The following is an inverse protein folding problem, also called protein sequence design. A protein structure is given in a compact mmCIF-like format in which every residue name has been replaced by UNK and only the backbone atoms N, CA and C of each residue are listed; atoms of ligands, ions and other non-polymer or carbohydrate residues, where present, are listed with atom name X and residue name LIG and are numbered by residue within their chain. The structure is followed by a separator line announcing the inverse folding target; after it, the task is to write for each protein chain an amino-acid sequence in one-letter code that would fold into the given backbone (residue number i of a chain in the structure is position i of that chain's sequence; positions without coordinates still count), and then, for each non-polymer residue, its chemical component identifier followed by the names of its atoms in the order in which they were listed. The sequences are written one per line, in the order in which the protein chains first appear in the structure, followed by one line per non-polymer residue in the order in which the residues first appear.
data_IF_433589123281
#
_entry.id   IF_433589123281
#
_cell.length_a   1.000
_cell.length_b   1.000
_cell.length_c   1.000
_cell.angle_alpha   90.00
_cell.angle_beta   90.00
_cell.angle_gamma   90.00
#
_symmetry.space_group_name_H-M   'P 1'
#
loop_
_entity.id
_entity.type
_entity.pdbx_description
1 polymer ?
#
# COMPACT_ATOMS: atom_id res chain seq x y z
N UNK A 1 24.04 8.14 24.36
CA UNK A 1 22.94 7.48 24.03
C UNK A 1 23.16 6.74 22.51
N UNK A 2 23.06 5.84 21.98
CA UNK A 2 22.82 5.64 21.01
C UNK A 2 21.36 5.57 21.02
N UNK A 3 20.73 5.97 19.73
CA UNK A 3 19.63 6.24 19.56
C UNK A 3 19.32 4.73 18.99
N UNK A 4 18.49 3.41 19.78
CA UNK A 4 18.01 2.42 19.25
C UNK A 4 17.53 2.71 17.51
N UNK A 5 18.51 2.64 16.85
CA UNK A 5 17.93 2.37 15.56
C UNK A 5 17.01 1.48 15.19
N UNK A 6 15.77 2.01 15.18
CA UNK A 6 14.77 1.39 14.71
C UNK A 6 14.75 0.20 13.53
N UNK A 7 13.79 -0.97 14.48
CA UNK A 7 13.90 -2.02 13.50
C UNK A 7 13.37 -1.75 11.88
N UNK A 8 13.94 -1.83 10.88
CA UNK A 8 13.42 -1.34 9.18
C UNK A 8 12.26 -1.78 9.12
N UNK A 9 11.93 -3.24 9.67
CA UNK A 9 10.56 -3.96 9.62
C UNK A 9 9.37 -2.98 10.22
N UNK A 10 9.71 -2.71 11.61
CA UNK A 10 8.62 -2.20 12.18
C UNK A 10 8.82 -0.71 11.91
N UNK A 11 9.69 -0.07 11.29
CA UNK A 11 9.12 1.42 10.49
C UNK A 11 8.19 1.24 9.26
N UNK A 12 8.49 -0.24 8.77
CA UNK A 12 7.58 -0.30 7.09
C UNK A 12 6.12 -1.24 7.24
N UNK A 13 6.27 -1.79 8.89
CA UNK A 13 5.09 -1.91 9.37
C UNK A 13 4.01 -0.94 10.06
N UNK A 14 4.85 0.31 10.77
CA UNK A 14 3.99 1.41 11.26
C UNK A 14 3.43 1.99 10.10
N UNK A 15 4.18 2.03 8.58
CA UNK A 15 3.64 2.77 7.65
C UNK A 15 2.42 1.98 7.19
N UNK A 16 2.82 0.63 7.55
CA UNK A 16 1.49 0.37 6.34
C UNK A 16 0.21 -0.20 7.67
N UNK A 17 0.57 0.24 9.23
CA UNK A 17 -0.18 0.01 10.07
C UNK A 17 -0.57 0.79 11.36
N UNK A 18 -0.34 2.05 10.76
CA UNK A 18 -0.61 2.76 11.84
C UNK A 18 -2.68 3.38 12.18
N UNK A 19 -3.29 1.87 11.44
CA UNK A 19 -4.94 1.88 12.25
C UNK A 19 -4.76 0.39 12.11
N UNK A 20 -5.45 -0.08 13.25
CA UNK A 20 -5.74 -1.07 13.72
C UNK A 20 -6.64 -2.01 12.63
N UNK A 21 -6.56 -1.71 11.50
CA UNK A 21 -7.00 -2.39 10.40
C UNK A 21 -6.09 -3.29 9.37
N UNK A 22 -4.89 -3.21 9.37
CA UNK A 22 -3.64 -4.04 8.92
C UNK A 22 -3.01 -4.86 9.78
N UNK A 23 -3.40 -5.39 10.93
CA UNK A 23 -3.20 -6.50 12.05
C UNK A 23 -3.58 -7.91 11.20
N UNK A 24 -3.66 -7.88 10.08
CA UNK A 24 -3.96 -9.25 9.25
C UNK A 24 -2.98 -9.22 8.34
N UNK A 25 -2.23 -7.91 7.86
CA UNK A 25 -0.98 -8.63 6.73
C UNK A 25 -0.76 -9.62 6.58
N UNK A 26 -0.18 -10.14 6.00
CA UNK A 26 0.51 -11.83 5.65
C UNK A 26 1.91 -11.57 6.08
N UNK A 27 2.44 -12.28 7.30
CA UNK A 27 4.01 -12.58 7.17
C UNK A 27 5.06 -12.46 6.38
N UNK A 28 3.81 -13.55 4.94
CA UNK A 28 4.82 -13.77 3.50
C UNK A 28 4.83 -12.62 2.95
N UNK A 29 4.02 -11.27 3.45
CA UNK A 29 4.00 -9.67 2.10
C UNK A 29 5.67 -9.30 2.98
N UNK A 30 5.01 -9.42 4.76
CA UNK A 30 6.66 -8.56 5.05
C UNK A 30 8.16 -9.68 4.85
N UNK A 31 7.50 -10.81 4.77
CA UNK A 31 9.22 -11.97 4.10
C UNK A 31 9.46 -11.24 2.44
N UNK A 32 8.23 -10.90 1.60
CA UNK A 32 9.04 -10.75 0.29
C UNK A 32 9.48 -9.20 0.72
N UNK A 33 9.15 -8.53 1.42
CA UNK A 33 9.76 -6.80 1.23
C UNK A 33 11.43 -6.89 2.01
N UNK A 34 11.54 -7.98 2.89
CA UNK A 34 12.94 -8.19 3.14
C UNK A 34 13.93 -9.04 2.40
N UNK A 35 12.97 -10.21 1.93
CA UNK A 35 13.79 -10.82 0.64
C UNK A 35 14.26 -10.09 -0.19
N UNK A 36 13.56 -8.44 -0.59
CA UNK A 36 13.89 -7.69 -1.57
C UNK A 36 15.11 -6.72 -1.17
N UNK A 37 15.37 -6.72 0.59
CA UNK A 37 15.96 -5.74 0.69
C UNK A 37 16.29 -4.84 0.92
N UNK A 38 14.99 -4.07 0.64
CA UNK A 38 14.13 -2.75 0.22
C UNK A 38 13.88 -2.05 2.04
N UNK A 39 13.22 -3.09 2.84
CA UNK A 39 12.59 -2.39 4.20
C UNK A 39 13.30 -1.18 4.91
N UNK A 40 14.81 -1.22 4.41
CA UNK A 40 15.73 0.03 4.91
C UNK A 40 15.22 0.95 3.76
N UNK A 41 15.07 0.69 2.74
CA UNK A 41 15.18 1.96 1.91
C UNK A 41 13.47 2.82 1.59
N UNK A 42 12.73 2.29 1.99
CA UNK A 42 11.31 2.49 1.56
C UNK A 42 10.86 3.59 2.38
N UNK A 43 10.76 4.85 1.70
CA UNK A 43 10.20 6.14 1.88
C UNK A 43 8.69 6.02 2.64
N UNK A 44 8.19 5.56 1.93
CA UNK A 44 6.89 5.19 1.33
C UNK A 44 6.11 4.38 1.58
N UNK A 45 4.58 3.90 2.16
CA UNK A 45 3.92 2.79 1.85
C UNK A 45 2.45 3.05 1.93
N UNK A 46 1.60 2.52 1.06
CA UNK A 46 0.24 2.57 0.68
C UNK A 46 -0.33 1.07 0.76
N UNK A 47 -1.53 0.79 2.01
CA UNK A 47 -1.87 -0.54 1.41
C UNK A 47 -3.44 -0.34 1.37
N UNK A 48 -4.12 -1.25 0.32
CA UNK A 48 -5.09 -1.60 0.56
C UNK A 48 -5.48 -3.22 1.03
N UNK A 49 -6.41 -3.31 1.31
CA UNK A 49 -7.28 -4.49 1.54
C UNK A 49 -8.66 -4.66 1.05
N UNK A 50 -8.85 -6.02 0.83
CA UNK A 50 -9.77 -6.04 0.76
C UNK A 50 -10.59 -7.97 1.32
N UNK A 51 -11.72 -7.72 1.64
CA UNK A 51 -11.92 -9.18 2.66
C UNK A 51 -13.95 -9.18 1.74
N UNK A 52 -13.58 -10.60 1.24
CA UNK A 52 -15.18 -11.04 0.83
C UNK A 52 -15.49 -11.98 1.85
N UNK A 53 -16.75 -11.79 2.80
CA UNK A 53 -17.07 -12.36 3.51
C UNK A 53 -17.80 -13.45 3.22
N UNK A 54 -18.26 -13.59 1.95
CA UNK A 54 -19.14 -14.52 1.34
C UNK A 54 -17.82 -16.17 1.43
N UNK A 55 -16.62 -15.71 0.57
CA UNK A 55 -15.46 -16.88 0.36
C UNK A 55 -14.48 -16.89 1.38
N UNK A 56 -14.99 -15.52 2.89
CA UNK A 56 -13.32 -15.89 3.38
C UNK A 56 -12.20 -15.29 2.75
N UNK A 57 -11.78 -15.07 1.14
CA UNK A 57 -10.89 -14.41 0.95
C UNK A 57 -10.70 -13.15 1.18
N UNK A 58 -9.17 -12.99 1.42
CA UNK A 58 -8.72 -10.97 1.71
C UNK A 58 -7.55 -11.71 0.40
N UNK A 59 -7.55 -9.90 0.21
CA UNK A 59 -6.53 -9.77 -0.66
C UNK A 59 -6.07 -8.25 -0.20
N UNK A 60 -4.14 -8.29 -0.21
CA UNK A 60 -3.67 -7.68 0.53
C UNK A 60 -2.80 -6.66 -1.02
N UNK A 61 -3.40 -5.31 -1.03
CA UNK A 61 -2.50 -4.72 -2.30
C UNK A 61 -1.06 -3.92 -1.69
N UNK A 62 -0.14 -3.91 -1.37
CA UNK A 62 1.03 -2.94 -0.89
C UNK A 62 1.43 -2.01 -1.64
N UNK A 63 1.78 -0.84 -2.08
CA UNK A 63 2.59 0.45 -3.17
C UNK A 63 3.24 1.15 -2.34
N UNK A 64 4.32 0.30 -1.85
CA UNK A 64 5.60 1.26 -1.50
C UNK A 64 6.62 1.83 -2.11
N UNK A 65 7.34 3.09 -2.00
CA UNK A 65 8.25 3.77 -2.71
C UNK A 65 9.15 3.89 -1.88
N UNK A 66 10.65 3.45 -2.98
CA UNK A 66 12.18 3.80 -2.25
C UNK A 66 12.28 5.27 -2.96
N UNK A 67 13.07 5.82 -2.84
CA UNK A 67 14.07 6.73 -3.89
C UNK A 67 13.83 7.04 -5.20
N UNK A 68 14.01 5.52 -5.73
CA UNK A 68 14.30 5.02 -7.20
C UNK A 68 13.13 4.09 -7.69
N UNK A 69 12.39 3.45 -6.88
CA UNK A 69 11.55 2.34 -7.45
C UNK A 69 10.24 2.19 -6.76
N UNK A 70 9.13 2.09 -7.17
CA UNK A 70 8.03 1.90 -6.74
C UNK A 70 7.91 -0.01 -6.75
N UNK A 71 7.56 -0.08 -5.65
CA UNK A 71 7.36 -1.64 -5.08
C UNK A 71 5.81 -1.98 -5.12
N UNK A 72 5.07 -2.77 -6.08
CA UNK A 72 3.75 -2.93 -5.34
C UNK A 72 4.04 -4.68 -5.13
N UNK A 73 3.42 -5.52 -4.04
CA UNK A 73 3.32 -6.64 -3.53
C UNK A 73 1.56 -6.74 -3.48
N UNK A 74 1.46 -7.71 -3.89
CA UNK A 74 -0.20 -8.50 -3.60
C UNK A 74 -0.14 -9.78 -3.29
N UNK A 75 -1.16 -9.87 -2.27
CA UNK A 75 -1.49 -11.03 -1.74
C UNK A 75 -2.41 -11.55 -1.34
N UNK A 76 -2.96 -12.80 -1.92
CA UNK A 76 -4.29 -13.45 -1.62
C UNK A 76 -4.14 -14.71 -1.12
N UNK A 77 -5.23 -14.49 0.22
CA UNK A 77 -5.03 -15.44 0.90
C UNK A 77 -6.75 -16.23 1.10
N UNK A 78 -7.48 -17.14 1.62
CA UNK A 78 -8.23 -17.73 2.04
C UNK A 78 -7.93 -18.31 3.35
N UNK A 79 -8.90 -17.83 4.35
CA UNK A 79 -8.36 -18.14 6.08
C UNK A 79 -8.94 -19.41 5.79
N UNK A 80 -8.39 -20.21 7.10
CA UNK A 80 -9.23 -21.96 7.28
C UNK A 80 -10.12 -21.56 7.76
N UNK A 81 -10.18 -20.54 9.29
CA UNK A 81 -11.62 -19.76 10.09
C UNK A 81 -12.49 -19.37 9.50
N UNK A 82 -13.89 -19.88 9.52
CA UNK A 82 -14.54 -19.14 8.60
C UNK A 82 -15.31 -17.64 9.97
N UNK A 83 -14.47 -17.33 11.18
CA UNK A 83 -14.96 -16.63 12.07
C UNK A 83 -14.75 -14.84 11.38
N UNK A 84 -15.70 -14.21 11.54
CA UNK A 84 -16.00 -12.53 11.82
C UNK A 84 -15.44 -12.12 12.57
N UNK A 85 -14.09 -10.80 11.82
CA UNK A 85 -13.39 -10.43 12.87
C UNK A 85 -14.41 -9.67 14.19
N UNK A 86 -13.78 -9.77 15.18
CA UNK A 86 -13.81 -8.96 16.20
C UNK A 86 -12.68 -8.12 16.37
N UNK A 87 -12.97 -6.71 16.04
CA UNK A 87 -11.49 -6.02 16.34
C UNK A 87 -11.00 -6.28 17.55
N UNK A 88 -9.74 -6.50 18.29
CA UNK A 88 -9.45 -6.41 19.51
C UNK A 88 -8.71 -7.56 19.88
N UNK A 89 -8.28 -8.36 19.55
CA UNK A 89 -7.17 -9.47 19.84
C UNK A 89 -6.61 -9.94 19.04
N UNK A 90 -5.14 -9.73 19.13
CA UNK A 90 -4.11 -10.62 18.78
C UNK A 90 -4.33 -12.06 19.01
N UNK A 91 -4.41 -12.93 18.12
CA UNK A 91 -4.66 -14.03 17.85
C UNK A 91 -2.91 -14.44 16.92
N UNK A 92 -2.04 -15.30 17.43
CA UNK A 92 -0.54 -14.69 17.56
C UNK A 92 -0.37 -15.66 16.15
N UNK A 93 -1.80 -16.21 14.90
CA UNK A 93 -1.13 -17.28 14.01
C UNK A 93 -2.99 -16.76 13.54
N UNK A 94 -2.56 -16.59 12.50
CA UNK A 94 -4.01 -16.14 11.17
C UNK A 94 -3.21 -18.04 10.49
N UNK A 95 -4.28 -18.66 10.51
CA UNK A 95 -3.91 -19.83 9.93
C UNK A 95 -4.72 -19.72 8.25
N UNK A 96 -4.38 -20.32 7.36
CA UNK A 96 -4.69 -20.39 6.09
C UNK A 96 -5.13 -21.72 5.51
N UNK A 97 -5.97 -21.93 4.69
CA UNK A 97 -6.55 -22.83 4.15
C UNK A 97 -5.25 -23.30 2.98
N UNK A 98 -4.82 -22.26 2.08
CA UNK A 98 -3.73 -22.32 1.80
C UNK A 98 -2.84 -21.53 1.95
N UNK A 99 -1.31 -21.51 1.95
CA UNK A 99 -0.40 -20.49 1.93
C UNK A 99 -1.27 -19.43 1.25
N UNK A 100 -0.63 -17.99 0.97
CA UNK A 100 -0.70 -17.02 0.36
C UNK A 100 0.10 -17.20 -0.67
N UNK A 101 -0.29 -17.19 -1.93
CA UNK A 101 0.69 -16.42 -2.78
C UNK A 101 0.75 -14.88 -2.92
N UNK A 102 2.58 -14.56 -2.95
CA UNK A 102 2.73 -13.22 -3.02
C UNK A 102 3.31 -12.97 -4.49
N UNK A 103 2.65 -11.99 -4.90
CA UNK A 103 3.41 -11.53 -6.46
C UNK A 103 4.19 -10.02 -5.74
N UNK A 104 5.46 -9.74 -5.96
CA UNK A 104 5.98 -8.61 -6.08
C UNK A 104 6.29 -8.10 -7.47
N UNK A 105 6.20 -7.13 -7.76
CA UNK A 105 6.12 -5.82 -8.99
C UNK A 105 7.24 -4.74 -8.83
N UNK A 106 8.24 -5.05 -8.84
CA UNK A 106 9.17 -4.18 -8.61
C UNK A 106 9.96 -3.42 -9.58
N UNK A 107 9.84 -1.94 -9.90
CA UNK A 107 9.70 -0.84 -11.23
C UNK A 107 10.22 0.05 -10.93
N UNK A 108 11.35 0.52 -11.80
CA UNK A 108 11.97 2.01 -11.53
C UNK A 108 10.78 3.38 -11.35
N UNK A 109 11.24 3.97 -10.53
CA UNK A 109 10.18 5.61 -10.58
C UNK A 109 10.19 6.10 -11.74
N UNK A 110 10.93 5.68 -12.89
CA UNK A 110 11.38 6.24 -13.91
C UNK A 110 10.25 5.89 -15.11
N UNK A 111 9.65 4.40 -15.03
CA UNK A 111 8.70 3.78 -15.91
C UNK A 111 7.68 4.77 -15.84
N UNK A 112 7.51 5.49 -14.86
CA UNK A 112 5.82 6.40 -14.38
C UNK A 112 6.42 7.46 -15.67
N UNK A 113 4.92 7.58 -16.66
CA UNK A 113 5.16 8.34 -17.67
C UNK A 113 4.24 9.06 -17.68
N UNK A 114 3.03 8.73 -17.03
CA UNK A 114 1.71 9.80 -16.67
C UNK A 114 1.23 9.74 -15.54
N UNK A 115 0.78 10.60 -14.80
CA UNK A 115 -0.09 10.71 -13.56
C UNK A 115 -1.28 11.03 -13.65
N UNK A 116 -2.56 10.08 -13.35
CA UNK A 116 -3.71 10.84 -13.35
C UNK A 116 -5.01 11.03 -12.02
N UNK A 117 -5.38 11.81 -11.88
CA UNK A 117 -6.66 12.11 -11.07
C UNK A 117 -7.31 11.75 -11.19
N UNK A 118 -8.62 10.83 -10.91
CA UNK A 118 -9.90 10.97 -11.20
C UNK A 118 -10.47 11.12 -8.99
N UNK A 119 -11.35 12.02 -9.33
CA UNK A 119 -11.94 12.07 -7.99
C UNK A 119 -14.05 11.99 -8.18
N UNK A 120 -14.01 10.93 -7.71
CA UNK A 120 -15.70 10.03 -7.89
C UNK A 120 -16.05 11.11 -6.98
N UNK A 121 -17.06 11.22 -7.14
CA UNK A 121 -18.12 12.04 -6.04
C UNK A 121 -17.60 13.47 -5.75
N UNK A 122 -16.70 14.16 -6.64
CA UNK A 122 -16.34 15.68 -6.70
C UNK A 122 -17.28 16.25 -7.61
N UNK A 123 -18.20 17.26 -6.78
CA UNK A 123 -19.28 18.22 -7.54
C UNK A 123 -18.79 19.68 -6.91
N UNK A 124 -18.96 20.31 -8.19
CA UNK A 124 -18.37 21.58 -8.15
C UNK A 124 -19.47 22.46 -6.87
N UNK A 125 -20.22 21.60 -6.71
CA UNK A 125 -21.23 22.16 -5.33
C UNK A 125 -20.64 21.86 -3.89
N UNK A 126 -20.28 22.36 -3.20
CA UNK A 126 -19.88 21.68 -1.95
C UNK A 126 -20.84 20.64 -1.21
N UNK A 127 -20.86 19.51 -0.47
CA UNK A 127 -21.62 18.78 -0.02
C UNK A 127 -21.30 18.37 1.30
N UNK A 128 -22.23 18.93 2.42
CA UNK A 128 -21.87 18.05 3.91
C UNK A 128 -21.62 16.34 3.81
N UNK A 129 -21.20 15.41 3.71
CA UNK A 129 -21.20 14.18 3.80
C UNK A 129 -20.98 13.88 2.66
N UNK A 130 -20.64 14.11 1.95
CA UNK A 130 -20.36 13.51 0.39
C UNK A 130 -18.48 13.18 0.77
N UNK A 131 -18.75 11.44 0.48
CA UNK A 131 -17.55 10.98 0.22
C UNK A 131 -16.62 11.40 -1.13
N UNK A 132 -15.52 11.68 -1.51
CA UNK A 132 -15.24 12.10 -2.69
C UNK A 132 -14.13 10.65 -2.32
N UNK A 133 -13.93 9.90 -3.64
CA UNK A 133 -12.86 8.78 -3.55
C UNK A 133 -12.31 9.49 -4.84
N UNK A 134 -11.29 9.32 -4.27
CA UNK A 134 -9.80 10.30 -5.20
C UNK A 134 -9.16 8.73 -5.65
N UNK A 135 -8.88 8.13 -7.20
CA UNK A 135 -8.06 7.14 -7.57
C UNK A 135 -7.21 7.86 -8.05
N UNK A 136 -5.84 7.49 -7.99
CA UNK A 136 -4.49 8.30 -8.48
C UNK A 136 -4.00 7.13 -9.25
N UNK A 137 -3.91 7.13 -10.58
CA UNK A 137 -3.92 6.03 -11.67
C UNK A 137 -2.24 6.64 -12.10
N UNK A 138 -1.08 5.51 -11.45
CA UNK A 138 0.39 6.03 -12.51
C UNK A 138 0.36 4.81 -13.55
N UNK A 139 0.71 5.70 -14.83
CA UNK A 139 0.72 4.99 -15.91
C UNK A 139 2.14 4.58 -16.09
N UNK A 140 2.92 3.50 -16.43
CA UNK A 140 3.93 2.60 -16.43
C UNK A 140 4.18 2.45 -17.86
N UNK A 141 5.63 2.18 -18.23
CA UNK A 141 5.58 1.94 -19.66
C UNK A 141 5.47 0.61 -19.88
N UNK A 142 4.59 0.08 -21.05
CA UNK A 142 4.05 -1.07 -21.44
C UNK A 142 2.88 -1.35 -21.10
N UNK A 143 2.08 -0.09 -20.65
CA UNK A 143 0.73 -0.05 -20.41
C UNK A 143 0.46 -0.56 -19.03
N UNK A 144 1.07 -0.72 -18.47
CA UNK A 144 0.75 -1.17 -17.06
C UNK A 144 0.33 0.03 -15.98
N UNK A 145 -0.23 -0.19 -15.08
CA UNK A 145 -0.80 0.74 -14.25
C UNK A 145 -0.68 0.50 -12.81
N UNK A 146 -0.51 1.03 -12.01
CA UNK A 146 -0.96 1.00 -10.58
C UNK A 146 -1.81 2.21 -10.48
N UNK A 147 -2.86 1.58 -9.28
CA UNK A 147 -3.97 2.48 -9.00
C UNK A 147 -4.16 2.53 -7.31
N UNK A 148 -4.03 3.94 -6.50
CA UNK A 148 -4.15 3.99 -5.30
C UNK A 148 -5.26 4.83 -4.93
N UNK A 149 -6.29 4.44 -4.04
CA UNK A 149 -7.68 4.61 -4.37
C UNK A 149 -7.31 5.33 -2.36
N UNK A 150 -7.90 6.82 -2.19
CA UNK A 150 -7.46 7.62 -1.11
C UNK A 150 -9.00 8.35 -0.98
N UNK A 151 -9.36 7.90 0.21
CA UNK A 151 -11.00 8.51 0.43
C UNK A 151 -10.85 9.69 0.75
N UNK A 152 -11.04 10.70 0.84
CA UNK A 152 -11.32 12.29 1.66
C UNK A 152 -11.09 12.57 2.84
N UNK A 153 -11.59 11.65 3.77
CA UNK A 153 -11.15 11.91 5.54
C UNK A 153 -9.56 11.34 5.68
N UNK A 154 -8.91 10.16 4.78
CA UNK A 154 -7.82 9.44 4.74
C UNK A 154 -6.74 10.02 4.67
N UNK A 155 -6.11 10.95 5.86
CA UNK A 155 -5.11 11.80 5.46
C UNK A 155 -3.74 11.39 5.42
N UNK A 156 -3.52 10.09 5.84
CA UNK A 156 -2.59 9.41 6.09
C UNK A 156 -2.25 8.57 4.51
N UNK A 157 -3.38 8.05 3.97
CA UNK A 157 -3.13 7.59 2.29
C UNK A 157 -3.11 8.90 1.54
N UNK A 158 -3.58 10.15 1.68
CA UNK A 158 -3.52 11.03 1.24
C UNK A 158 -2.03 11.45 1.00
N UNK A 159 -1.03 11.50 2.35
CA UNK A 159 0.45 11.91 2.33
C UNK A 159 1.17 10.91 1.55
N UNK A 160 0.62 9.74 1.93
CA UNK A 160 1.80 8.33 0.97
C UNK A 160 1.57 8.77 -0.38
N UNK A 161 0.58 9.13 -1.22
CA UNK A 161 0.16 9.31 -2.47
C UNK A 161 0.54 10.90 -2.89
N UNK A 162 1.00 11.83 -1.84
CA UNK A 162 1.82 12.80 -1.90
C UNK A 162 2.90 12.81 -1.81
N UNK A 163 3.62 11.83 -1.19
CA UNK A 163 5.18 11.63 -1.31
C UNK A 163 5.72 10.77 -2.65
N UNK A 164 4.99 9.69 -2.63
CA UNK A 164 5.19 8.84 -3.87
C UNK A 164 5.28 10.05 -5.30
N UNK A 165 4.28 11.07 -5.48
CA UNK A 165 4.47 11.56 -6.30
C UNK A 165 5.55 12.39 -6.23
N UNK A 166 6.03 12.84 -5.11
CA UNK A 166 7.00 13.76 -4.93
C UNK A 166 8.21 13.20 -4.98
N UNK A 167 8.40 12.06 -4.77
CA UNK A 167 9.41 11.09 -5.36
C UNK A 167 9.80 11.12 -6.90
N UNK A 168 8.67 10.64 -7.44
CA UNK A 168 8.60 10.55 -9.10
C UNK A 168 8.76 12.22 -9.97
N UNK A 169 8.57 13.10 -9.01
CA UNK A 169 8.78 14.76 -9.44
C UNK A 169 10.21 15.01 -9.16
N UNK A 170 10.66 14.18 -8.33
CA UNK A 170 12.35 14.55 -7.99
C UNK A 170 13.12 13.68 -9.13
N UNK A 171 12.52 12.79 -9.89
CA UNK A 171 13.23 11.73 -10.47
C UNK A 171 13.24 12.50 -12.34
N UNK A 172 12.20 13.09 -12.26
CA UNK A 172 11.92 13.83 -13.41
C UNK A 172 13.08 15.23 -13.72
N UNK A 173 12.79 15.78 -12.41
CA UNK A 173 13.93 17.16 -12.38
C UNK A 173 15.42 16.83 -12.66
N UNK A 174 15.48 16.14 -11.87
CA UNK A 174 17.28 15.48 -12.15
C UNK A 174 17.55 14.77 -13.80
N UNK A 175 16.47 14.83 -14.33
CA UNK A 175 16.59 14.53 -15.67
C UNK A 175 17.30 15.72 -16.66
N UNK A 176 16.41 16.80 -16.26
CA UNK A 176 16.59 17.63 -16.81
C UNK A 176 17.67 18.37 -16.84
N UNK A 177 18.59 18.48 -15.41
CA UNK A 177 19.87 19.39 -15.38
C UNK A 177 20.80 18.60 -15.62
#
# INVERSE_FOLDING_TARGET
MATEEEDPRDRVWRLLMEKERYTDCPREVMGALDALGVTNDVEVAHAELTYDDTSGATDWTITAATRSTLIRIRASATRADRQVWSVGRHRDSIEYTVAPTVDVDVRPLTDIERVELNNVGATDAWQPGAQVVQTWTFHLRGADTVELRVDTGDRFRSEAVGQICSLFARQVTSRSS
#
